data_IF_200556335370
#
_entry.id   IF_200556335370
#
_cell.length_a   1.000
_cell.length_b   1.000
_cell.length_c   1.000
_cell.angle_alpha   90.00
_cell.angle_beta   90.00
_cell.angle_gamma   90.00
#
_symmetry.space_group_name_H-M   'P 1'
#
loop_
_entity.id
_entity.type
_entity.pdbx_description
1 polymer ?
#
# COMPACT_ATOMS: atom_id res chain seq x y z
N UNK A 1 -11.12 20.52 -7.42
CA UNK A 1 -10.56 21.53 -7.88
C UNK A 1 -8.99 21.39 -8.94
N UNK A 2 -9.10 22.14 -9.84
CA UNK A 2 -7.82 22.44 -10.56
C UNK A 2 -7.07 23.14 -10.49
N UNK A 3 -6.09 23.68 -9.91
CA UNK A 3 -5.17 24.89 -10.39
C UNK A 3 -3.88 25.35 -10.84
N UNK A 4 -3.51 25.32 -12.16
CA UNK A 4 -2.01 25.95 -12.63
C UNK A 4 -1.46 27.22 -11.74
N UNK A 5 -0.05 26.87 -11.85
CA UNK A 5 1.18 27.83 -11.23
C UNK A 5 2.27 28.02 -12.16
N UNK A 6 2.96 28.73 -12.69
CA UNK A 6 4.06 28.76 -13.03
C UNK A 6 5.53 28.97 -12.57
N UNK A 7 5.95 28.65 -12.40
CA UNK A 7 7.74 28.65 -11.86
C UNK A 7 8.12 29.27 -13.00
N UNK A 8 9.30 30.47 -12.14
CA UNK A 8 10.48 30.85 -12.99
C UNK A 8 11.69 30.32 -12.27
N UNK A 9 12.96 30.34 -12.45
CA UNK A 9 14.79 29.88 -12.37
C UNK A 9 14.62 30.07 -10.13
N UNK A 10 13.86 31.24 -9.73
CA UNK A 10 13.73 31.77 -8.19
C UNK A 10 13.04 30.94 -7.94
N UNK A 11 11.79 30.34 -8.00
CA UNK A 11 11.07 29.90 -7.67
C UNK A 11 10.90 28.68 -7.19
N UNK A 12 11.67 27.90 -8.19
CA UNK A 12 11.73 26.07 -8.33
C UNK A 12 12.24 25.74 -7.35
N UNK A 13 13.38 26.45 -6.69
CA UNK A 13 14.04 25.74 -5.39
C UNK A 13 12.59 26.19 -4.32
N UNK A 14 11.91 26.85 -4.19
CA UNK A 14 10.83 26.71 -3.11
C UNK A 14 9.95 25.79 -3.59
N UNK A 15 9.64 25.67 -4.36
CA UNK A 15 7.98 24.57 -5.20
C UNK A 15 8.94 23.09 -4.84
N UNK A 16 10.26 23.06 -5.03
CA UNK A 16 10.70 21.71 -4.41
C UNK A 16 11.07 21.80 -3.32
N UNK A 17 11.44 22.13 -2.30
CA UNK A 17 11.34 22.31 -0.74
C UNK A 17 9.86 22.07 -0.36
N UNK A 18 9.03 22.75 -0.81
CA UNK A 18 7.53 22.49 -0.42
C UNK A 18 7.13 20.91 -0.51
N UNK A 19 7.15 20.26 -1.62
CA UNK A 19 6.62 19.67 -2.82
C UNK A 19 7.84 18.09 -1.68
N UNK A 20 8.92 18.25 -1.88
CA UNK A 20 9.79 17.28 -1.33
C UNK A 20 9.94 17.32 0.60
N UNK A 21 9.26 18.03 1.02
CA UNK A 21 9.16 18.04 2.24
C UNK A 21 10.50 18.45 2.92
N UNK A 22 11.80 18.84 2.73
CA UNK A 22 12.96 19.44 2.54
C UNK A 22 13.10 20.62 3.70
N UNK A 23 11.92 21.02 4.44
CA UNK A 23 11.91 22.04 5.18
C UNK A 23 12.05 21.89 6.39
N UNK A 24 12.82 22.23 7.65
CA UNK A 24 13.35 21.99 8.58
C UNK A 24 12.08 21.92 9.62
N UNK A 25 11.38 23.36 9.19
CA UNK A 25 10.07 23.73 10.22
C UNK A 25 9.33 24.29 9.15
N UNK A 26 7.93 24.13 9.13
CA UNK A 26 7.12 24.65 8.72
C UNK A 26 5.55 25.48 9.37
N UNK A 27 5.77 26.86 8.75
CA UNK A 27 4.55 27.37 9.33
C UNK A 27 3.08 26.60 8.93
N UNK A 28 3.02 26.30 7.94
CA UNK A 28 1.32 25.78 8.01
C UNK A 28 1.39 24.81 8.89
N UNK A 29 0.02 25.22 9.77
CA UNK A 29 -0.08 24.45 10.99
C UNK A 29 -0.93 23.30 10.50
N UNK A 30 -1.68 23.13 9.56
CA UNK A 30 -2.10 22.03 8.39
C UNK A 30 -1.26 20.88 8.39
N UNK A 31 -0.02 20.95 8.14
CA UNK A 31 0.82 20.02 7.79
C UNK A 31 1.45 19.32 8.78
N UNK A 32 1.03 17.78 9.02
CA UNK A 32 1.24 16.79 10.15
C UNK A 32 2.15 16.64 9.72
N UNK A 33 3.68 16.45 10.72
CA UNK A 33 4.83 15.51 10.06
C UNK A 33 4.68 14.18 10.02
N UNK A 34 4.15 13.59 11.28
CA UNK A 34 4.06 12.15 11.09
C UNK A 34 3.75 11.75 10.12
N UNK A 35 2.73 12.33 8.94
CA UNK A 35 1.97 12.21 8.24
C UNK A 35 2.73 12.25 6.44
N UNK A 36 4.61 12.68 6.97
CA UNK A 36 5.14 12.66 5.66
C UNK A 36 5.46 11.37 5.00
N UNK A 37 5.75 10.68 6.01
CA UNK A 37 6.03 9.40 4.94
C UNK A 37 4.69 8.79 4.50
N UNK A 38 3.67 9.29 4.45
CA UNK A 38 2.64 8.83 3.46
C UNK A 38 2.48 9.39 2.58
N UNK A 39 3.44 10.34 2.07
CA UNK A 39 2.95 10.88 0.60
C UNK A 39 3.66 9.85 0.10
N UNK A 40 3.04 9.89 -1.55
CA UNK A 40 3.23 8.82 -2.52
C UNK A 40 3.86 9.93 -3.75
N UNK A 41 4.59 9.95 -4.57
CA UNK A 41 5.19 9.78 -5.66
C UNK A 41 4.71 9.22 -6.92
N UNK A 42 3.78 9.57 -7.86
CA UNK A 42 3.69 9.07 -8.95
C UNK A 42 4.91 8.87 -10.07
N UNK A 43 5.79 9.54 -9.97
CA UNK A 43 7.26 9.65 -10.51
C UNK A 43 8.17 10.07 -9.81
N UNK A 44 9.21 9.50 -9.29
CA UNK A 44 10.39 9.85 -8.57
C UNK A 44 11.11 10.85 -9.39
N UNK A 45 11.76 11.70 -8.86
CA UNK A 45 12.40 12.25 -9.16
C UNK A 45 13.82 11.51 -9.67
N UNK A 46 14.75 11.85 -10.51
CA UNK A 46 16.11 11.23 -10.60
C UNK A 46 17.07 11.96 -10.57
N UNK A 47 16.80 12.81 -10.07
CA UNK A 47 18.12 13.33 -9.91
C UNK A 47 17.55 14.17 -7.98
N UNK A 48 18.84 14.89 -7.52
CA UNK A 48 18.25 15.10 -6.32
C UNK A 48 17.46 16.83 -5.94
N UNK A 49 17.79 17.31 -7.27
CA UNK A 49 16.71 18.61 -7.02
C UNK A 49 16.35 18.69 -8.84
N UNK A 50 14.86 19.41 -8.61
CA UNK A 50 14.35 19.56 -10.06
C UNK A 50 15.28 20.32 -11.22
N UNK A 51 16.13 21.28 -10.68
CA UNK A 51 17.42 22.01 -11.65
C UNK A 51 18.05 21.18 -12.59
N UNK A 52 18.44 20.34 -11.47
CA UNK A 52 19.66 19.09 -11.73
C UNK A 52 19.05 18.01 -12.52
N UNK A 53 17.52 17.93 -12.62
CA UNK A 53 17.11 16.92 -13.71
C UNK A 53 16.85 17.70 -15.16
N UNK A 54 16.47 19.37 -14.66
CA UNK A 54 16.32 19.88 -15.72
C UNK A 54 17.91 19.56 -16.59
N UNK A 55 18.83 20.02 -16.05
CA UNK A 55 20.46 19.97 -16.80
C UNK A 55 20.78 18.82 -17.01
N UNK A 56 20.49 17.86 -16.71
CA UNK A 56 20.33 16.31 -17.00
C UNK A 56 19.34 16.14 -18.32
N UNK A 57 18.29 16.41 -18.53
CA UNK A 57 17.68 16.60 -19.54
C UNK A 57 18.37 17.20 -21.24
N UNK A 58 18.92 18.81 -20.57
CA UNK A 58 19.46 19.26 -21.22
C UNK A 58 20.74 18.35 -21.92
N UNK A 59 21.80 17.88 -20.97
CA UNK A 59 22.86 17.32 -21.37
C UNK A 59 22.39 16.13 -22.16
N UNK A 60 21.15 15.34 -22.01
CA UNK A 60 20.69 13.90 -22.50
C UNK A 60 20.05 14.53 -23.90
N UNK A 61 20.13 16.15 -24.33
CA UNK A 61 19.25 16.31 -25.77
C UNK A 61 17.56 16.41 -25.68
N UNK A 62 16.95 16.40 -24.47
CA UNK A 62 15.98 16.00 -24.42
C UNK A 62 15.19 16.94 -24.10
N UNK A 63 15.91 18.19 -23.92
CA UNK A 63 15.42 19.29 -23.78
C UNK A 63 16.13 20.35 -24.30
N UNK A 64 15.90 21.85 -24.45
CA UNK A 64 16.67 22.62 -24.92
C UNK A 64 16.71 24.13 -23.64
N UNK A 65 17.67 24.61 -23.55
CA UNK A 65 17.19 26.10 -22.60
C UNK A 65 18.39 26.88 -23.36
N UNK A 66 18.30 26.91 -24.38
CA UNK A 66 18.92 28.06 -25.39
C UNK A 66 18.33 28.93 -26.11
N UNK A 67 18.39 30.76 -25.42
CA UNK A 67 17.84 31.64 -25.66
C UNK A 67 16.53 31.57 -24.27
N UNK A 68 16.78 31.34 -23.71
CA UNK A 68 15.82 31.27 -22.63
C UNK A 68 15.76 32.83 -21.88
N UNK A 69 14.81 33.11 -21.61
CA UNK A 69 15.34 34.76 -21.20
C UNK A 69 14.89 34.42 -19.35
N UNK A 70 15.55 35.08 -18.79
CA UNK A 70 15.64 34.92 -16.97
C UNK A 70 14.38 35.09 -16.71
N UNK A 71 13.43 36.02 -16.52
CA UNK A 71 12.12 35.45 -16.14
C UNK A 71 11.00 34.53 -16.83
N UNK A 72 11.46 33.92 -18.00
CA UNK A 72 11.06 32.87 -18.56
C UNK A 72 10.45 31.83 -17.35
N UNK A 73 8.81 31.44 -17.92
CA UNK A 73 8.46 30.27 -17.15
C UNK A 73 9.21 29.00 -17.08
N UNK A 74 9.92 28.26 -16.15
CA UNK A 74 10.58 26.53 -16.85
C UNK A 74 9.40 25.88 -16.05
N UNK A 75 8.56 25.88 -15.11
CA UNK A 75 7.56 24.50 -14.91
C UNK A 75 6.28 25.06 -14.61
N UNK A 76 5.29 24.50 -15.38
CA UNK A 76 4.20 24.66 -14.84
C UNK A 76 3.59 23.62 -13.91
N UNK A 77 3.10 24.13 -12.77
CA UNK A 77 2.39 23.02 -11.94
C UNK A 77 0.99 22.88 -11.96
N UNK A 78 0.31 21.55 -11.46
CA UNK A 78 -1.24 21.42 -12.01
C UNK A 78 -1.28 21.19 -10.51
N UNK A 79 -1.41 21.76 -9.34
CA UNK A 79 -2.38 21.44 -8.44
C UNK A 79 -3.62 21.49 -8.58
N UNK A 80 -4.14 19.77 -8.21
CA UNK A 80 -5.37 18.90 -7.87
C UNK A 80 -5.72 18.35 -7.12
N UNK A 81 -7.01 18.79 -6.79
CA UNK A 81 -7.17 18.02 -4.98
C UNK A 81 -9.09 18.15 -5.45
N UNK A 82 -9.27 16.98 -4.67
CA UNK A 82 -10.71 16.18 -4.16
C UNK A 82 -11.45 17.75 -3.72
N UNK A 83 -12.55 18.34 -3.62
CA UNK A 83 -13.22 19.38 -2.85
C UNK A 83 -13.18 19.10 -1.26
N UNK A 84 -14.16 17.39 -1.06
CA UNK A 84 -14.41 17.14 -0.03
C UNK A 84 -13.26 15.80 0.07
N UNK A 85 -12.72 15.97 -0.06
CA UNK A 85 -11.05 14.83 0.54
C UNK A 85 -10.78 13.66 -0.65
N UNK A 86 -10.59 12.73 -0.42
CA UNK A 86 -10.43 11.26 -0.32
C UNK A 86 -11.30 10.73 0.80
N UNK A 87 -12.50 10.76 1.05
CA UNK A 87 -13.08 10.23 2.07
C UNK A 87 -12.85 8.67 1.66
N UNK A 88 -12.21 8.12 3.01
CA UNK A 88 -12.03 6.95 2.95
C UNK A 88 -13.19 5.88 3.64
N UNK A 89 -14.14 5.96 2.69
CA UNK A 89 -15.53 5.21 3.05
C UNK A 89 -15.40 4.42 3.98
N UNK A 90 -14.24 3.48 3.83
CA UNK A 90 -14.07 2.43 4.47
C UNK A 90 -13.63 2.69 5.59
N UNK A 91 -13.91 3.11 6.74
CA UNK A 91 -13.39 3.41 8.16
C UNK A 91 -14.64 2.53 8.80
N UNK A 92 -14.83 1.50 8.85
CA UNK A 92 -16.06 0.92 9.23
C UNK A 92 -15.54 -0.68 10.40
N UNK A 93 -15.08 -0.01 11.50
CA UNK A 93 -14.81 -1.04 12.91
C UNK A 93 -15.64 -2.35 12.68
N UNK A 94 -16.83 -2.22 12.39
CA UNK A 94 -17.52 -3.37 12.02
C UNK A 94 -17.24 -4.16 11.23
N UNK A 95 -16.73 -3.69 9.82
CA UNK A 95 -16.54 -4.84 8.85
C UNK A 95 -15.11 -5.05 9.25
N UNK A 96 -13.87 -4.48 9.94
CA UNK A 96 -13.24 -4.84 10.10
C UNK A 96 -13.36 -6.63 11.68
N UNK A 97 -14.37 -6.12 12.08
CA UNK A 97 -14.59 -6.73 13.51
C UNK A 97 -15.43 -8.05 12.82
N UNK A 98 -16.10 -7.93 11.68
CA UNK A 98 -16.44 -8.75 10.88
C UNK A 98 -15.77 -10.11 10.33
N UNK A 99 -14.92 -9.51 9.79
CA UNK A 99 -13.38 -9.89 8.62
C UNK A 99 -13.14 -10.81 9.94
N UNK A 100 -12.63 -10.21 11.26
CA UNK A 100 -12.15 -10.86 11.77
C UNK A 100 -12.87 -11.72 12.40
N UNK A 101 -13.98 -11.74 12.79
CA UNK A 101 -14.69 -12.82 13.33
C UNK A 101 -14.85 -14.14 12.19
N UNK A 102 -15.11 -13.67 10.77
CA UNK A 102 -14.98 -14.82 9.87
C UNK A 102 -13.89 -15.68 9.84
N UNK A 103 -12.81 -14.86 10.24
CA UNK A 103 -11.12 -15.75 10.08
C UNK A 103 -11.03 -16.49 11.41
N UNK A 104 -11.63 -16.02 12.41
CA UNK A 104 -11.23 -16.94 13.73
C UNK A 104 -13.01 -17.76 13.36
N UNK A 105 -13.22 -17.47 13.31
CA UNK A 105 -14.50 -18.54 12.82
C UNK A 105 -14.30 -20.20 11.86
N UNK A 106 -13.74 -19.45 11.24
CA UNK A 106 -13.43 -20.86 10.34
C UNK A 106 -12.26 -21.61 10.85
N UNK A 107 -11.42 -21.07 11.88
CA UNK A 107 -10.42 -21.84 12.96
C UNK A 107 -11.49 -22.89 13.86
N UNK A 108 -12.28 -22.07 14.30
CA UNK A 108 -13.18 -23.03 15.25
C UNK A 108 -14.46 -24.17 14.81
N UNK A 109 -14.32 -23.64 13.18
CA UNK A 109 -15.33 -24.51 12.23
C UNK A 109 -14.42 -25.91 12.04
N UNK A 110 -13.03 -25.56 11.60
CA UNK A 110 -12.07 -26.84 11.72
C UNK A 110 -11.63 -27.76 13.12
N UNK A 111 -11.98 -26.96 14.13
CA UNK A 111 -12.09 -27.51 15.13
C UNK A 111 -13.09 -28.65 15.33
N UNK A 112 -14.15 -27.67 15.32
CA UNK A 112 -15.53 -28.63 15.57
C UNK A 112 -15.90 -29.43 14.47
N UNK A 113 -15.91 -30.56 14.59
CA UNK A 113 -16.13 -32.11 13.56
C UNK A 113 -17.62 -32.04 13.80
N UNK A 114 -18.05 -31.13 12.87
CA UNK A 114 -19.36 -31.38 12.28
C UNK A 114 -19.77 -32.71 11.71
N UNK A 115 -20.81 -33.25 12.77
CA UNK A 115 -21.60 -34.42 12.28
C UNK A 115 -22.28 -34.97 10.95
N UNK A 116 -21.66 -35.29 10.10
CA UNK A 116 -22.68 -34.97 8.49
C UNK A 116 -21.73 -34.67 7.41
N UNK A 117 -19.73 -33.75 7.47
CA UNK A 117 -19.18 -34.08 6.51
C UNK A 117 -18.53 -35.28 6.34
N UNK A 118 -18.65 -36.08 7.21
CA UNK A 118 -17.64 -37.47 6.97
C UNK A 118 -18.60 -38.45 6.19
N UNK A 119 -19.16 -38.37 4.96
CA UNK A 119 -19.29 -38.86 3.80
C UNK A 119 -18.65 -38.72 2.77
N UNK A 120 -17.28 -38.70 2.97
CA UNK A 120 -16.64 -39.52 2.08
C UNK A 120 -15.93 -38.92 0.71
N UNK A 121 -15.01 -38.46 0.50
CA UNK A 121 -14.16 -38.69 -0.63
C UNK A 121 -12.90 -38.72 -0.39
N UNK A 122 -11.95 -39.73 0.44
CA UNK A 122 -10.86 -39.85 0.57
C UNK A 122 -10.20 -39.73 -0.77
N UNK A 123 -9.64 -38.54 -1.24
CA UNK A 123 -8.94 -38.92 -2.58
C UNK A 123 -7.81 -37.50 -2.11
N UNK A 124 -6.88 -37.52 -3.15
CA UNK A 124 -5.90 -36.65 -3.08
C UNK A 124 -6.06 -34.99 -3.35
N UNK A 125 -7.52 -34.93 -3.35
CA UNK A 125 -8.52 -33.39 -3.42
C UNK A 125 -8.79 -33.67 -1.58
N UNK A 126 -8.67 -34.16 -1.11
CA UNK A 126 -8.69 -33.57 0.34
C UNK A 126 -7.31 -33.46 1.18
N UNK A 127 -6.23 -34.05 0.90
CA UNK A 127 -4.92 -33.03 0.81
C UNK A 127 -4.96 -31.36 0.75
N UNK A 128 -5.26 -31.29 -0.97
CA UNK A 128 -5.23 -30.13 -1.53
C UNK A 128 -6.67 -28.54 -0.58
N UNK A 129 -7.01 -29.83 -0.12
CA UNK A 129 -8.69 -28.84 0.40
C UNK A 129 -7.78 -28.79 1.70
N UNK A 130 -6.73 -29.06 2.41
CA UNK A 130 -6.34 -28.70 3.70
C UNK A 130 -4.92 -27.41 3.75
N UNK A 131 -4.26 -27.65 2.51
CA UNK A 131 -2.91 -26.88 2.24
C UNK A 131 -3.66 -25.51 2.03
N UNK A 132 -4.59 -25.43 1.40
CA UNK A 132 -5.65 -23.94 -0.12
C UNK A 132 -5.69 -22.87 1.23
N UNK A 133 -6.48 -23.42 2.14
CA UNK A 133 -6.71 -23.04 3.44
C UNK A 133 -5.57 -22.30 4.00
N UNK A 134 -4.49 -22.93 4.42
CA UNK A 134 -3.50 -22.83 5.73
C UNK A 134 -2.79 -21.87 5.08
N UNK A 135 -2.49 -22.00 3.67
CA UNK A 135 -1.73 -21.10 3.29
C UNK A 135 -2.72 -19.59 2.91
N UNK A 136 -3.68 -19.44 2.60
CA UNK A 136 -4.69 -18.37 2.25
C UNK A 136 -4.53 -17.39 3.69
N UNK A 137 -4.90 -18.57 4.83
CA UNK A 137 -4.51 -17.61 6.06
C UNK A 137 -3.33 -17.33 6.49
N UNK A 138 -2.28 -17.59 6.25
CA UNK A 138 -1.30 -17.48 6.39
C UNK A 138 -0.91 -16.06 6.03
N UNK A 139 -1.14 -15.98 4.51
CA UNK A 139 -1.11 -14.60 3.59
C UNK A 139 -2.07 -13.98 4.42
N UNK A 140 -2.98 -13.81 4.56
CA UNK A 140 -4.22 -12.87 5.46
C UNK A 140 -3.66 -12.47 6.48
N UNK A 141 -2.69 -13.31 7.31
CA UNK A 141 -2.36 -12.84 8.94
C UNK A 141 -1.13 -11.69 8.57
N UNK A 142 -0.29 -12.19 7.16
CA UNK A 142 0.42 -11.15 7.05
C UNK A 142 0.47 -9.73 6.94
N UNK A 143 -0.72 -9.72 5.59
CA UNK A 143 -0.91 -8.58 4.75
C UNK A 143 -1.59 -7.80 6.15
N UNK A 144 -2.67 -8.61 6.85
CA UNK A 144 -3.24 -7.50 8.06
C UNK A 144 -2.69 -7.39 8.98
N UNK A 145 -1.37 -8.04 9.60
CA UNK A 145 -0.78 -8.09 10.31
C UNK A 145 -0.85 -8.34 11.79
N UNK A 146 -1.91 -9.90 11.95
CA UNK A 146 -2.50 -10.05 13.05
C UNK A 146 -1.66 -10.78 13.47
N UNK A 147 -1.03 -10.62 14.24
CA UNK A 147 -0.32 -12.19 15.33
C UNK A 147 -1.17 -13.07 15.94
N UNK A 148 -2.17 -12.70 15.82
CA UNK A 148 -3.10 -13.84 16.39
C UNK A 148 -3.59 -14.70 15.71
N UNK A 149 -3.79 -14.36 14.10
CA UNK A 149 -3.69 -15.33 12.96
C UNK A 149 -2.84 -15.87 12.41
N UNK A 150 -1.72 -15.11 12.54
CA UNK A 150 -0.38 -16.16 12.31
C UNK A 150 0.05 -17.25 13.25
N UNK A 151 -0.45 -16.55 14.63
CA UNK A 151 -0.25 -18.10 15.21
C UNK A 151 -1.17 -19.08 15.49
N UNK A 152 -2.31 -18.65 15.66
CA UNK A 152 -3.06 -19.30 14.55
C UNK A 152 -2.96 -20.45 13.37
N UNK A 153 -2.59 -19.56 12.68
CA UNK A 153 -2.71 -20.77 11.24
C UNK A 153 -1.25 -21.59 11.33
N UNK A 154 -0.12 -20.97 11.96
CA UNK A 154 1.15 -21.87 11.93
C UNK A 154 0.81 -22.83 13.13
N UNK A 155 -0.06 -22.86 14.05
CA UNK A 155 0.04 -24.26 15.17
C UNK A 155 -1.39 -25.01 14.61
N UNK A 156 -2.14 -24.78 13.48
CA UNK A 156 -2.58 -25.86 12.68
C UNK A 156 -2.97 -26.01 11.44
N UNK A 157 -2.17 -25.50 10.75
CA UNK A 157 -1.45 -26.00 9.42
C UNK A 157 -0.66 -27.07 9.36
N UNK A 158 -0.06 -27.09 10.51
CA UNK A 158 1.28 -28.85 10.19
C UNK A 158 0.23 -29.80 10.66
N UNK A 159 -0.76 -29.66 11.46
CA UNK A 159 -1.61 -30.34 12.60
C UNK A 159 -3.11 -31.29 11.18
N UNK A 160 -3.22 -30.02 10.49
CA UNK A 160 -4.48 -30.33 9.92
C UNK A 160 -4.08 -31.30 8.08
N UNK A 161 -2.37 -30.85 8.04
CA UNK A 161 -1.34 -31.49 6.37
C UNK A 161 -0.99 -33.09 7.54
N UNK A 162 -0.68 -33.00 8.58
CA UNK A 162 -0.54 -34.22 8.93
C UNK A 162 -1.39 -35.49 8.89
N UNK A 163 -2.57 -35.22 9.60
CA UNK A 163 -3.84 -35.78 9.61
C UNK A 163 -4.56 -36.35 8.61
N UNK A 164 -4.57 -34.82 7.25
CA UNK A 164 -4.74 -35.71 6.18
C UNK A 164 -3.81 -36.11 4.91
N UNK A 165 -2.71 -36.46 5.58
CA UNK A 165 -1.70 -37.17 5.36
C UNK A 165 -1.64 -38.72 5.47
N UNK A 166 -1.86 -38.80 6.63
CA UNK A 166 -2.03 -40.11 7.18
C UNK A 166 -3.45 -40.86 6.81
N UNK A 167 -4.36 -39.60 6.60
CA UNK A 167 -5.89 -40.53 5.70
C UNK A 167 -6.23 -40.55 4.08
N UNK A 168 -4.91 -40.46 3.66
CA UNK A 168 -4.37 -40.39 2.10
C UNK A 168 -3.77 -41.80 1.94
N UNK A 169 -2.86 -41.99 2.89
CA UNK A 169 -2.04 -42.92 2.75
C UNK A 169 -2.97 -44.18 3.45
#
# INVERSE_FOLDING_TARGET
MCKGKKYTVSDVSKAERHNERKNETYENINMIEERIPYNVHFKKPFAPTYMEQLKQMEADGMVSLRGLRKDATLFNEIAIKCKDGFDNKWNNKYVEVTEQVGRLGCFGFMIINIPGTWFGRWSDEALALSIIPSMLFLFSGIMSRSVLLIIASVLFAPSHIVISYKNVK
#
